data_IF_744854142700
#
_entry.id   IF_744854142700
#
_cell.length_a   1.000
_cell.length_b   1.000
_cell.length_c   1.000
_cell.angle_alpha   90.00
_cell.angle_beta   90.00
_cell.angle_gamma   90.00
#
_symmetry.space_group_name_H-M   'P 1'
#
loop_
_entity.id
_entity.type
_entity.pdbx_description
1 polymer ?
#
# COMPACT_ATOMS: atom_id res chain seq x y z
N UNK A 1 -0.68 6.33 -17.06
CA UNK A 1 -1.72 4.68 -16.41
C UNK A 1 -2.72 5.43 -15.06
N UNK A 2 -4.19 6.23 -15.23
CA UNK A 2 -4.65 6.58 -13.88
C UNK A 2 -4.23 5.97 -12.73
N UNK A 3 -4.20 6.26 -11.31
CA UNK A 3 -4.11 5.26 -9.84
C UNK A 3 -4.96 4.47 -9.98
N UNK A 4 -6.00 4.59 -10.45
CA UNK A 4 -7.76 3.78 -10.66
C UNK A 4 -7.31 2.59 -11.53
N UNK A 5 -6.91 2.83 -12.30
CA UNK A 5 -6.36 1.96 -13.89
C UNK A 5 -5.21 1.16 -13.52
N UNK A 6 -4.39 1.39 -12.62
CA UNK A 6 -2.87 0.89 -12.00
C UNK A 6 -3.83 -0.23 -10.84
N UNK A 7 -4.36 0.47 -9.86
CA UNK A 7 -5.01 -0.54 -8.63
C UNK A 7 -5.57 -1.78 -9.63
N UNK A 8 -6.05 -1.25 -10.63
CA UNK A 8 -7.39 -2.64 -10.82
C UNK A 8 -6.38 -3.70 -11.89
N UNK A 9 -5.37 -3.06 -12.70
CA UNK A 9 -4.32 -4.33 -13.47
C UNK A 9 -3.86 -4.50 -11.95
N UNK A 10 -3.50 -4.31 -11.12
CA UNK A 10 -2.48 -5.38 -10.49
C UNK A 10 -3.16 -5.60 -9.51
N UNK A 11 -4.42 -5.70 -9.21
CA UNK A 11 -5.89 -6.38 -8.71
C UNK A 11 -5.93 -7.77 -9.47
N UNK A 12 -5.94 -7.44 -10.52
CA UNK A 12 -6.60 -8.76 -11.24
C UNK A 12 -5.14 -9.41 -11.40
N UNK A 13 -3.99 -8.96 -11.83
CA UNK A 13 -2.74 -9.28 -12.04
C UNK A 13 -2.80 -10.81 -10.86
N UNK A 14 -2.94 -10.46 -9.68
CA UNK A 14 -2.23 -11.03 -8.15
C UNK A 14 -3.18 -12.01 -8.22
N UNK A 15 -4.42 -11.93 -8.26
CA UNK A 15 -5.99 -12.33 -8.44
C UNK A 15 -5.42 -13.55 -9.36
N UNK A 16 -4.52 -13.64 -10.57
CA UNK A 16 -4.97 -14.61 -11.67
C UNK A 16 -3.16 -14.84 -11.66
N UNK A 17 -2.79 -15.15 -11.04
CA UNK A 17 -0.62 -15.02 -10.87
C UNK A 17 -0.77 -16.87 -10.21
N UNK A 18 -2.21 -17.40 -9.36
CA UNK A 18 -2.08 -18.41 -9.05
C UNK A 18 -1.27 -18.53 -7.67
N UNK A 19 -0.15 -18.89 -7.67
CA UNK A 19 0.86 -19.25 -6.70
C UNK A 19 1.30 -17.24 -6.21
N UNK A 20 0.87 -16.86 -5.43
CA UNK A 20 1.63 -15.32 -4.98
C UNK A 20 2.75 -15.70 -3.51
N UNK A 21 3.61 -14.93 -3.32
CA UNK A 21 4.50 -15.13 -2.57
C UNK A 21 3.82 -14.12 -1.32
N UNK A 22 4.65 -14.03 -0.35
CA UNK A 22 4.32 -13.43 1.15
C UNK A 22 3.97 -12.28 0.78
N UNK A 23 5.03 -11.22 -0.14
CA UNK A 23 4.93 -9.93 -0.19
C UNK A 23 3.60 -9.94 -1.34
N UNK A 24 3.80 -10.47 -2.01
CA UNK A 24 2.49 -10.50 -2.94
C UNK A 24 0.84 -10.42 -2.64
N UNK A 25 0.60 -11.14 -1.06
CA UNK A 25 -0.47 -11.44 -0.22
C UNK A 25 -0.36 -10.38 -0.11
N UNK A 26 0.74 -9.64 0.39
CA UNK A 26 0.28 -8.32 1.27
C UNK A 26 0.13 -7.10 0.33
N UNK A 27 0.63 -6.94 -0.59
CA UNK A 27 -0.18 -6.10 -1.76
C UNK A 27 -0.95 -6.68 -1.90
N UNK A 28 -1.47 -7.39 -2.37
CA UNK A 28 -3.08 -7.99 -2.31
C UNK A 28 -4.27 -7.30 -1.12
N UNK A 29 -3.91 -7.68 -0.06
CA UNK A 29 -4.71 -7.65 0.90
C UNK A 29 -4.61 -6.07 1.11
N UNK A 30 -3.40 -5.01 1.14
CA UNK A 30 -3.27 -3.68 1.39
C UNK A 30 -4.36 -2.81 0.00
N UNK A 31 -3.99 -3.55 -1.30
CA UNK A 31 -5.08 -2.49 -2.15
C UNK A 31 -6.29 -3.12 -1.73
N UNK A 32 -6.77 -4.24 -1.53
CA UNK A 32 -8.69 -4.40 -0.99
C UNK A 32 -8.74 -3.54 0.32
N UNK A 33 -7.86 -3.26 1.34
CA UNK A 33 -8.24 -2.26 2.05
C UNK A 33 -8.60 -0.96 1.52
N UNK A 34 -7.53 -0.32 0.41
CA UNK A 34 -7.50 1.00 -0.36
C UNK A 34 -8.39 1.30 -1.12
N UNK A 35 -9.23 0.05 -1.16
CA UNK A 35 -10.46 0.07 -3.01
C UNK A 35 -11.83 -0.31 -1.95
N UNK A 36 -11.85 -0.49 -0.59
CA UNK A 36 -12.95 -0.73 0.15
C UNK A 36 -13.94 0.77 -0.15
N UNK A 37 -15.30 0.21 -0.09
CA UNK A 37 -16.14 1.46 -0.88
C UNK A 37 -16.66 2.27 0.37
N UNK A 38 -16.70 2.01 1.67
CA UNK A 38 -16.52 3.24 2.81
C UNK A 38 -15.20 3.21 3.64
N UNK A 39 -14.59 4.56 3.10
CA UNK A 39 -13.20 4.70 3.97
C UNK A 39 -13.03 4.04 5.56
N UNK A 40 -12.52 2.86 5.80
CA UNK A 40 -12.07 2.84 7.44
C UNK A 40 -10.59 3.21 7.68
N UNK A 41 -10.93 4.21 8.94
CA UNK A 41 -9.87 4.96 8.77
C UNK A 41 -8.92 4.32 9.66
N UNK A 42 -9.75 3.47 11.00
CA UNK A 42 -8.86 2.27 11.56
C UNK A 42 -8.01 1.55 10.66
N UNK A 43 -9.04 0.45 9.92
CA UNK A 43 -8.00 -0.28 9.17
C UNK A 43 -6.84 -0.12 8.63
N UNK A 44 -7.08 1.23 7.99
CA UNK A 44 -6.16 1.56 6.97
C UNK A 44 -4.93 1.79 7.31
N UNK A 45 -5.17 2.98 9.17
CA UNK A 45 -3.86 2.64 9.60
C UNK A 45 -3.21 1.83 10.35
N UNK A 46 -4.14 0.71 11.05
CA UNK A 46 -3.64 -0.63 11.16
C UNK A 46 -2.84 -1.55 10.05
N UNK A 47 -3.11 -1.27 8.49
CA UNK A 47 -2.76 -2.01 7.68
C UNK A 47 -1.68 -0.96 7.36
N UNK A 48 -1.35 0.14 7.16
CA UNK A 48 0.09 0.54 7.28
C UNK A 48 1.24 0.62 8.34
N UNK A 49 0.61 0.48 9.42
CA UNK A 49 1.57 -0.18 10.63
C UNK A 49 1.87 -1.36 10.20
N UNK A 50 0.97 -2.14 10.37
CA UNK A 50 1.48 -3.98 9.93
C UNK A 50 2.55 -4.18 8.56
N UNK A 51 2.70 -3.20 7.72
CA UNK A 51 3.43 -3.39 6.53
C UNK A 51 4.72 -2.67 7.14
N UNK A 52 4.61 -1.41 7.54
CA UNK A 52 5.98 -0.80 8.19
C UNK A 52 6.26 -1.98 8.85
N UNK A 53 6.19 -2.43 10.18
CA UNK A 53 7.01 -3.22 11.02
C UNK A 53 7.26 -4.54 9.96
N UNK A 54 6.69 -5.14 9.19
CA UNK A 54 7.25 -6.18 7.81
C UNK A 54 8.24 -5.69 7.19
N UNK A 55 8.09 -4.45 6.41
CA UNK A 55 8.84 -3.89 5.84
C UNK A 55 10.03 -3.20 6.30
N UNK A 56 10.63 -2.81 6.78
CA UNK A 56 11.04 -2.09 7.65
C UNK A 56 12.26 -0.89 6.44
N UNK A 57 12.47 -1.53 5.34
CA UNK A 57 12.90 -0.95 4.23
C UNK A 57 11.80 0.03 3.78
N UNK A 58 10.65 0.12 3.79
CA UNK A 58 9.62 0.18 3.35
C UNK A 58 9.11 1.74 4.16
N UNK A 59 9.09 2.12 5.42
CA UNK A 59 9.04 3.60 6.23
C UNK A 59 9.85 3.72 5.84
N UNK A 60 11.13 3.83 5.60
CA UNK A 60 12.81 4.63 5.46
C UNK A 60 12.61 4.75 3.92
N UNK A 61 11.80 4.35 2.58
CA UNK A 61 11.41 4.56 1.66
C UNK A 61 10.84 5.52 1.12
N UNK A 62 9.31 5.30 1.81
CA UNK A 62 8.10 6.34 1.98
C UNK A 62 8.66 7.82 2.72
N UNK A 63 9.27 8.04 3.51
CA UNK A 63 9.88 9.00 4.09
C UNK A 63 10.85 9.64 3.55
N UNK A 64 11.73 9.20 2.40
CA UNK A 64 12.87 9.88 1.63
C UNK A 64 11.51 10.40 0.54
N UNK A 65 10.68 9.79 -0.51
CA UNK A 65 9.58 10.02 -1.39
C UNK A 65 8.61 11.15 -0.80
N UNK A 66 8.22 10.99 0.35
CA UNK A 66 7.10 12.08 0.71
C UNK A 66 7.97 13.37 1.71
N UNK A 67 9.29 13.29 1.36
CA UNK A 67 9.77 14.67 2.56
C UNK A 67 9.50 14.68 3.46
N UNK A 68 9.99 13.86 4.70
CA UNK A 68 9.84 14.06 6.27
C UNK A 68 8.37 13.58 6.14
N UNK A 69 7.95 12.76 6.32
CA UNK A 69 6.53 12.32 6.94
C UNK A 69 7.07 11.43 7.92
N UNK A 70 7.59 11.95 9.14
CA UNK A 70 7.39 11.54 10.44
C UNK A 70 5.99 12.09 11.45
N UNK A 71 4.95 12.00 10.67
CA UNK A 71 3.81 12.86 11.52
C UNK A 71 2.98 11.39 12.26
N UNK A 72 2.89 11.36 13.71
CA UNK A 72 1.69 10.04 13.88
C UNK A 72 0.45 10.48 13.22
N UNK A 73 -0.42 9.26 13.24
CA UNK A 73 -1.16 9.17 12.29
C UNK A 73 -2.65 10.42 12.59
N UNK A 74 -2.53 10.66 13.77
CA UNK A 74 -3.88 11.31 14.65
C UNK A 74 -3.61 12.80 13.80
N UNK A 75 -2.41 12.80 13.33
CA UNK A 75 -2.32 14.74 12.28
C UNK A 75 -2.63 14.43 10.76
N UNK A 76 -2.71 13.25 10.24
CA UNK A 76 -2.81 12.63 8.87
C UNK A 76 -4.54 13.34 8.37
N UNK A 77 -4.81 13.78 7.47
CA UNK A 77 -6.25 13.57 7.16
C UNK A 77 -6.23 12.08 6.30
N UNK A 78 -7.38 12.10 6.10
CA UNK A 78 -7.74 10.74 5.32
C UNK A 78 -7.12 10.73 4.01
N UNK A 79 -7.31 11.74 3.48
CA UNK A 79 -6.33 11.49 2.05
C UNK A 79 -4.95 11.23 2.34
N UNK A 80 -4.60 11.96 3.38
CA UNK A 80 -3.07 11.33 3.36
C UNK A 80 -3.24 9.55 3.73
N UNK A 81 -3.64 9.31 4.53
CA UNK A 81 -4.05 8.10 5.11
C UNK A 81 -3.99 7.15 4.03
N UNK A 82 -4.69 7.39 3.23
CA UNK A 82 -5.10 6.48 1.42
C UNK A 82 -4.21 7.00 0.62
N UNK A 83 -3.21 7.98 0.66
CA UNK A 83 -2.30 8.24 -0.52
C UNK A 83 -1.08 7.18 0.48
N UNK A 84 -1.06 7.61 1.54
CA UNK A 84 -0.24 6.62 2.30
C UNK A 84 -0.07 5.32 2.15
N UNK A 85 -1.25 4.67 1.83
CA UNK A 85 -1.34 2.61 1.74
C UNK A 85 -1.26 2.93 0.03
N UNK A 86 -1.52 3.67 -0.45
CA UNK A 86 -1.22 4.02 -2.10
C UNK A 86 0.55 3.87 -2.69
N UNK A 87 1.56 4.31 -1.47
CA UNK A 87 2.78 4.61 -1.52
C UNK A 87 3.41 3.14 -1.29
N UNK A 88 2.68 2.30 -0.25
CA UNK A 88 3.01 1.50 0.15
C UNK A 88 3.12 0.28 -0.83
N UNK A 89 2.27 0.06 -1.42
CA UNK A 89 1.32 -0.60 -2.64
C UNK A 89 2.60 -0.32 -3.61
N UNK A 90 3.18 0.49 -4.37
CA UNK A 90 4.21 0.74 -5.06
C UNK A 90 5.61 0.41 -4.55
N UNK A 91 5.40 0.34 -3.35
CA UNK A 91 7.00 0.82 -3.17
C UNK A 91 7.37 -1.22 -3.11
N UNK A 92 5.98 -1.89 -1.98
CA UNK A 92 6.13 -3.17 -2.09
C UNK A 92 6.11 -3.90 -3.42
N UNK A 93 5.07 -3.46 -4.40
CA UNK A 93 5.61 -4.13 -5.74
C UNK A 93 6.80 -3.84 -6.66
N UNK A 94 7.54 -2.48 -6.41
CA UNK A 94 8.89 -2.47 -6.52
C UNK A 94 9.74 -3.40 -6.32
N UNK A 95 9.55 -4.00 -4.71
CA UNK A 95 10.39 -4.86 -4.19
C UNK A 95 10.08 -6.22 -4.62
N UNK A 96 8.44 -6.59 -4.81
CA UNK A 96 8.24 -7.50 -5.62
C UNK A 96 8.73 -7.82 -6.97
N UNK A 97 9.56 -7.10 -7.68
CA UNK A 97 10.09 -7.07 -9.35
C UNK A 97 9.05 -7.15 -9.59
N UNK A 98 7.02 -6.89 -9.39
CA UNK A 98 6.24 -7.44 -10.49
C UNK A 98 6.07 -6.32 -11.54
N UNK A 99 6.13 -7.23 -12.87
CA UNK A 99 6.07 -6.80 -14.20
C UNK A 99 4.67 -7.23 -14.61
N UNK A 100 3.58 -5.94 -15.28
CA UNK A 100 2.36 -6.34 -15.76
C UNK A 100 2.03 -4.88 -16.33
#
# INVERSE_FOLDING_TARGET
MEKKDYMEVLLKFLKEKGEISELEEDILTTILTYKKESFDRTECERKIAENNLKYLSLSATITSLLGSYSKPFVFLSDDDIKHTLYLQIKTMVMMAQLKF
#
